data_IF_735262238275
#
_entry.id   IF_735262238275
#
_cell.length_a   1.000
_cell.length_b   1.000
_cell.length_c   1.000
_cell.angle_alpha   90.00
_cell.angle_beta   90.00
_cell.angle_gamma   90.00
#
_symmetry.space_group_name_H-M   'P 1'
#
loop_
_entity.id
_entity.type
_entity.pdbx_description
1 polymer ?
#
# COMPACT_ATOMS: atom_id res chain seq x y z
N UNK A 1 9.79 -5.01 -25.00
CA UNK A 1 8.67 -5.87 -24.64
C UNK A 1 9.16 -7.08 -23.49
N UNK A 2 7.91 -7.28 -22.71
CA UNK A 2 7.67 -7.99 -21.36
C UNK A 2 7.79 -9.36 -21.72
N UNK A 3 8.54 -10.33 -21.67
CA UNK A 3 8.22 -11.94 -21.64
C UNK A 3 6.95 -12.40 -22.25
N UNK A 4 6.10 -11.92 -21.32
CA UNK A 4 4.46 -11.99 -21.60
C UNK A 4 3.77 -12.03 -22.60
N UNK A 5 4.14 -10.40 -22.99
CA UNK A 5 3.75 -10.14 -24.39
C UNK A 5 3.93 -10.79 -25.27
N UNK A 6 5.22 -11.07 -25.50
CA UNK A 6 5.95 -11.97 -26.68
C UNK A 6 4.80 -13.44 -26.78
N UNK A 7 4.65 -13.92 -25.55
CA UNK A 7 3.86 -15.18 -25.34
C UNK A 7 2.34 -15.49 -25.36
N UNK A 8 1.90 -14.20 -24.84
CA UNK A 8 0.58 -14.25 -24.71
C UNK A 8 -0.22 -13.53 -26.04
N UNK A 9 0.15 -12.47 -26.24
CA UNK A 9 -0.07 -11.85 -27.84
C UNK A 9 0.55 -11.71 -28.90
N UNK A 10 1.91 -12.04 -29.23
CA UNK A 10 2.47 -12.69 -30.33
C UNK A 10 2.55 -13.77 -30.51
N UNK A 11 1.72 -14.69 -29.95
CA UNK A 11 2.38 -16.09 -30.09
C UNK A 11 1.32 -16.81 -31.07
N UNK A 12 1.23 -17.38 -32.59
CA UNK A 12 0.21 -17.37 -33.13
C UNK A 12 -0.43 -18.54 -32.44
N UNK A 13 -0.19 -19.60 -32.08
CA UNK A 13 -0.47 -20.65 -31.45
C UNK A 13 -1.45 -20.59 -29.56
N UNK A 14 -1.79 -19.15 -29.25
CA UNK A 14 -2.35 -18.91 -28.26
C UNK A 14 -3.23 -17.78 -28.72
N UNK A 15 -4.11 -18.48 -28.46
CA UNK A 15 -5.98 -17.49 -28.54
C UNK A 15 -6.58 -17.39 -27.11
N UNK A 16 -6.88 -15.77 -26.92
CA UNK A 16 -7.11 -15.50 -25.84
C UNK A 16 -8.65 -14.96 -25.96
N UNK A 17 -9.40 -15.90 -25.15
CA UNK A 17 -11.13 -15.50 -25.41
C UNK A 17 -11.45 -15.14 -24.46
N UNK A 18 -12.48 -14.47 -24.18
CA UNK A 18 -13.20 -13.73 -23.05
C UNK A 18 -14.59 -14.91 -22.62
N UNK A 19 -14.36 -15.01 -21.55
CA UNK A 19 -15.22 -16.27 -20.12
C UNK A 19 -15.86 -15.11 -19.58
N UNK A 20 -17.44 -15.52 -19.53
CA UNK A 20 -18.49 -14.93 -19.08
C UNK A 20 -17.98 -15.31 -16.94
N UNK A 21 -18.41 -16.41 -16.43
CA UNK A 21 -17.84 -16.95 -15.31
C UNK A 21 -17.51 -18.35 -15.49
N UNK A 22 -16.00 -18.60 -14.92
CA UNK A 22 -15.66 -19.33 -14.72
C UNK A 22 -16.61 -20.22 -13.53
N UNK A 23 -17.04 -21.71 -13.03
CA UNK A 23 -17.42 -22.27 -12.32
C UNK A 23 -16.22 -22.60 -10.69
N UNK A 24 -16.05 -21.86 -9.50
CA UNK A 24 -15.12 -21.55 -9.11
C UNK A 24 -14.70 -23.16 -8.23
N UNK A 25 -15.58 -24.56 -8.54
CA UNK A 25 -15.12 -25.43 -7.84
C UNK A 25 -14.36 -25.91 -9.36
N UNK A 26 -14.63 -26.13 -10.74
CA UNK A 26 -14.61 -27.00 -11.39
C UNK A 26 -13.83 -26.25 -12.18
N UNK A 27 -13.67 -24.60 -12.87
CA UNK A 27 -12.17 -23.83 -13.42
C UNK A 27 -13.49 -24.01 -14.80
N UNK A 28 -14.75 -24.24 -15.18
CA UNK A 28 -14.56 -24.56 -16.34
C UNK A 28 -16.31 -23.22 -16.26
N UNK A 29 -15.90 -22.85 -17.86
CA UNK A 29 -17.12 -21.80 -17.99
C UNK A 29 -18.08 -22.26 -17.72
N UNK A 30 -19.35 -21.54 -17.12
CA UNK A 30 -20.08 -21.44 -17.17
C UNK A 30 -21.77 -21.26 -18.13
N UNK A 31 -21.21 -20.09 -19.40
CA UNK A 31 -21.64 -20.10 -20.35
C UNK A 31 -20.88 -19.53 -21.65
N UNK A 32 -21.54 -19.71 -22.49
CA UNK A 32 -20.69 -19.14 -23.91
C UNK A 32 -21.46 -17.63 -24.49
N UNK A 33 -20.84 -16.15 -24.38
CA UNK A 33 -21.05 -15.07 -24.62
C UNK A 33 -20.12 -13.82 -24.20
N UNK A 34 -20.30 -12.93 -24.73
CA UNK A 34 -19.58 -11.73 -24.06
C UNK A 34 -20.13 -11.58 -22.72
N UNK A 35 -19.24 -11.26 -21.76
CA UNK A 35 -18.86 -10.84 -20.59
C UNK A 35 -20.21 -10.18 -20.13
N UNK A 36 -20.53 -9.99 -19.23
CA UNK A 36 -21.45 -8.86 -18.33
C UNK A 36 -21.11 -8.04 -18.15
N UNK A 37 -19.45 -7.79 -17.49
CA UNK A 37 -19.25 -6.60 -17.23
C UNK A 37 -18.16 -6.35 -18.06
N UNK A 38 -17.67 -5.10 -18.40
CA UNK A 38 -16.82 -4.27 -19.15
C UNK A 38 -15.18 -4.73 -18.07
N UNK A 39 -14.16 -5.78 -18.62
CA UNK A 39 -13.22 -6.28 -17.84
C UNK A 39 -12.33 -4.97 -17.84
N UNK A 40 -12.38 -4.05 -18.52
CA UNK A 40 -11.79 -2.55 -17.97
C UNK A 40 -12.25 -2.18 -16.82
N UNK A 41 -13.56 -1.78 -16.94
CA UNK A 41 -14.44 -1.05 -15.65
C UNK A 41 -13.96 -2.08 -14.39
N UNK A 42 -14.00 -3.26 -14.54
CA UNK A 42 -13.78 -3.93 -13.48
C UNK A 42 -12.44 -3.79 -13.14
N UNK A 43 -11.22 -3.49 -13.86
CA UNK A 43 -10.07 -3.11 -13.95
C UNK A 43 -9.67 -2.00 -13.26
N UNK A 44 -10.74 -1.19 -13.55
CA UNK A 44 -10.36 0.33 -13.23
C UNK A 44 -10.79 0.49 -11.45
N UNK A 45 -12.36 -0.32 -11.80
CA UNK A 45 -13.09 -0.36 -10.25
C UNK A 45 -11.98 -1.08 -8.79
N UNK A 46 -11.33 -1.80 -9.91
CA UNK A 46 -10.67 -3.19 -8.32
C UNK A 46 -9.16 -2.47 -8.10
N UNK A 47 -8.82 -1.57 -9.42
CA UNK A 47 -7.29 -0.96 -9.22
C UNK A 47 -7.04 0.30 -9.59
N UNK A 48 -7.39 1.23 -9.38
CA UNK A 48 -7.71 2.39 -9.52
C UNK A 48 -8.20 3.10 -8.21
N UNK A 49 -7.04 4.14 -8.00
CA UNK A 49 -7.09 4.73 -6.43
C UNK A 49 -7.91 5.59 -6.31
N UNK A 50 -9.05 6.03 -7.33
CA UNK A 50 -10.11 7.07 -6.76
C UNK A 50 -10.98 6.61 -8.14
N UNK A 51 -12.26 6.06 -8.34
CA UNK A 51 -13.06 6.18 -9.72
C UNK A 51 -12.95 6.68 -10.74
N UNK A 52 -13.09 8.41 -10.67
CA UNK A 52 -13.22 9.43 -11.62
C UNK A 52 -12.25 9.84 -11.60
N UNK A 53 -10.71 9.28 -11.06
CA UNK A 53 -9.28 9.78 -11.51
C UNK A 53 -9.03 9.12 -13.21
N UNK A 54 -8.62 9.90 -14.04
CA UNK A 54 -8.60 10.11 -15.73
C UNK A 54 -7.37 10.53 -15.72
N UNK A 55 -6.64 9.58 -16.99
CA UNK A 55 -5.14 9.85 -17.95
C UNK A 55 -5.64 11.05 -18.60
N UNK A 56 -6.37 11.53 -18.65
CA UNK A 56 -7.02 12.13 -20.02
C UNK A 56 -7.70 13.57 -19.55
N UNK A 57 -7.24 14.63 -19.77
CA UNK A 57 -7.21 16.23 -19.41
C UNK A 57 -8.70 16.75 -19.60
N UNK A 58 -9.18 16.65 -18.73
CA UNK A 58 -10.92 17.27 -18.52
C UNK A 58 -11.18 18.34 -18.93
N UNK A 59 -12.47 18.41 -19.44
CA UNK A 59 -12.94 19.60 -19.95
C UNK A 59 -13.21 20.70 -19.11
N UNK A 60 -12.88 22.21 -19.49
CA UNK A 60 -13.24 22.89 -18.81
C UNK A 60 -12.55 22.63 -16.95
N UNK A 61 -11.47 22.80 -16.81
CA UNK A 61 -10.92 22.55 -15.57
C UNK A 61 -10.64 23.50 -15.10
N UNK A 62 -11.36 23.98 -13.28
CA UNK A 62 -10.62 24.71 -12.77
C UNK A 62 -9.15 25.31 -12.51
N UNK A 63 -8.66 24.25 -12.55
CA UNK A 63 -7.07 24.50 -12.30
C UNK A 63 -6.37 23.26 -13.69
N UNK A 64 -5.29 23.96 -14.11
CA UNK A 64 -4.23 23.18 -14.60
C UNK A 64 -2.73 23.77 -13.76
N UNK A 65 -2.14 21.98 -13.40
CA UNK A 65 -1.14 22.46 -12.58
C UNK A 65 0.20 21.21 -13.62
N UNK A 66 1.00 21.84 -13.23
CA UNK A 66 2.27 20.78 -13.45
C UNK A 66 3.03 21.08 -12.23
N UNK A 67 3.93 19.34 -12.03
CA UNK A 67 4.67 19.44 -11.29
C UNK A 67 5.67 18.84 -11.16
N UNK A 68 6.61 19.01 -10.76
CA UNK A 68 8.13 18.19 -10.94
C UNK A 68 8.61 18.47 -9.46
N UNK A 69 9.63 17.04 -9.37
CA UNK A 69 10.09 17.24 -8.29
C UNK A 69 11.77 16.93 -7.97
N UNK A 70 12.57 17.66 -8.27
CA UNK A 70 14.61 17.27 -8.50
C UNK A 70 14.88 17.03 -7.30
N UNK A 71 15.58 15.61 -7.09
CA UNK A 71 16.43 15.11 -6.29
C UNK A 71 18.17 15.20 -6.84
N UNK A 72 19.03 15.75 -5.79
CA UNK A 72 20.51 16.22 -6.50
C UNK A 72 21.34 15.73 -5.52
N UNK A 73 22.50 15.66 -5.71
CA UNK A 73 23.50 15.71 -4.82
C UNK A 73 24.13 17.36 -4.65
N UNK A 74 24.64 18.01 -3.65
CA UNK A 74 25.09 19.07 -3.32
C UNK A 74 26.13 18.50 -2.31
N UNK A 75 27.35 19.21 -2.42
CA UNK A 75 28.16 18.41 -1.32
C UNK A 75 28.24 17.66 -0.50
N UNK A 76 27.93 16.58 -1.42
CA UNK A 76 28.10 15.17 -1.02
C UNK A 76 27.09 14.73 -0.09
N UNK A 77 25.77 15.92 -0.17
CA UNK A 77 24.43 15.45 0.82
C UNK A 77 23.27 15.58 -0.46
N UNK A 78 22.38 14.32 -0.18
CA UNK A 78 20.94 14.02 -1.19
C UNK A 78 20.22 15.38 -0.91
N UNK A 79 19.91 16.16 -1.82
CA UNK A 79 18.66 17.78 -1.42
C UNK A 79 17.84 16.74 -2.56
N UNK A 80 16.64 17.56 -2.02
CA UNK A 80 14.96 17.42 -2.93
C UNK A 80 14.32 18.49 -2.58
N UNK A 81 13.20 18.76 -3.64
CA UNK A 81 12.47 20.10 -3.78
C UNK A 81 11.71 19.39 -4.78
N UNK A 82 10.69 20.24 -4.62
CA UNK A 82 9.19 20.29 -5.80
C UNK A 82 9.11 21.61 -6.15
N UNK A 83 8.04 21.91 -7.15
CA UNK A 83 7.12 22.80 -7.11
C UNK A 83 6.11 22.14 -7.75
N UNK A 84 4.87 23.57 -7.90
CA UNK A 84 3.56 23.32 -8.31
C UNK A 84 3.62 24.58 -8.92
N UNK A 85 3.59 24.25 -10.02
CA UNK A 85 3.00 25.58 -11.06
C UNK A 85 1.99 25.37 -12.07
N UNK A 86 1.32 26.70 -11.89
CA UNK A 86 -0.05 27.22 -12.91
C UNK A 86 0.64 27.58 -14.54
N UNK A 87 -0.09 27.52 -15.66
CA UNK A 87 0.46 28.26 -16.49
C UNK A 87 0.92 29.54 -16.64
N UNK A 88 1.07 30.01 -15.47
CA UNK A 88 1.45 31.73 -15.56
C UNK A 88 1.86 32.01 -14.80
N UNK A 89 2.24 31.37 -13.40
CA UNK A 89 2.29 31.35 -12.03
C UNK A 89 2.88 29.93 -11.24
N UNK A 90 3.86 30.14 -10.45
CA UNK A 90 4.29 29.15 -9.45
C UNK A 90 3.40 29.29 -8.38
N UNK A 91 2.81 28.48 -7.84
CA UNK A 91 1.90 28.03 -6.92
C UNK A 91 2.36 27.98 -5.77
N UNK A 92 3.44 27.11 -5.55
CA UNK A 92 4.26 26.44 -4.59
C UNK A 92 5.53 26.36 -5.10
N UNK A 93 7.18 26.78 -4.68
CA UNK A 93 8.12 25.74 -4.52
C UNK A 93 8.68 25.71 -3.42
N UNK A 94 9.72 24.92 -3.06
CA UNK A 94 10.27 24.31 -1.45
C UNK A 94 11.28 22.97 -1.44
N UNK A 95 12.10 23.61 -0.68
CA UNK A 95 12.91 22.32 -0.78
C UNK A 95 12.43 21.32 0.34
N UNK A 96 13.17 20.20 -0.12
CA UNK A 96 12.54 18.95 0.86
C UNK A 96 13.59 17.94 1.59
N UNK A 97 13.25 17.37 2.63
CA UNK A 97 14.18 16.70 2.81
C UNK A 97 14.70 15.52 2.14
N UNK A 98 15.98 14.72 2.89
CA UNK A 98 16.41 13.97 1.77
C UNK A 98 15.76 12.72 1.20
N UNK A 99 15.92 12.60 0.14
CA UNK A 99 14.71 11.19 -0.15
C UNK A 99 13.45 11.81 -0.80
N UNK A 100 12.87 12.54 -0.97
CA UNK A 100 11.63 12.74 -1.54
C UNK A 100 11.88 13.55 -2.97
N UNK A 101 10.91 13.47 -3.83
CA UNK A 101 10.34 14.64 -4.74
C UNK A 101 8.95 14.24 -5.63
N UNK A 102 9.17 13.45 -6.59
CA UNK A 102 8.04 13.42 -7.78
C UNK A 102 6.81 13.05 -6.77
N UNK A 103 7.11 12.01 -6.33
CA UNK A 103 5.37 11.93 -5.32
C UNK A 103 4.92 12.80 -4.24
N UNK A 104 5.73 12.96 -3.87
CA UNK A 104 5.47 14.38 -3.02
C UNK A 104 4.90 16.03 -3.64
N UNK A 105 5.52 16.21 -4.64
CA UNK A 105 5.38 17.22 -5.91
C UNK A 105 3.53 16.73 -6.71
N UNK A 106 3.81 15.87 -6.40
CA UNK A 106 2.07 15.21 -7.16
C UNK A 106 1.34 15.29 -5.64
N UNK A 107 1.22 14.55 -4.82
CA UNK A 107 0.44 14.60 -3.37
C UNK A 107 0.20 16.11 -3.09
N UNK A 108 1.03 17.22 -3.09
CA UNK A 108 0.68 18.74 -2.74
C UNK A 108 -0.13 19.45 -3.99
N UNK A 109 0.36 19.20 -4.97
CA UNK A 109 -0.46 19.69 -6.56
C UNK A 109 -2.30 19.41 -5.92
N UNK A 110 -2.48 17.68 -5.71
CA UNK A 110 -3.86 17.30 -5.41
C UNK A 110 -4.20 17.99 -4.30
N UNK A 111 -3.65 18.01 -2.88
CA UNK A 111 -3.63 19.05 -1.78
C UNK A 111 -4.33 20.57 -2.12
N UNK A 112 -3.69 21.46 -2.93
CA UNK A 112 -3.74 22.46 -3.70
C UNK A 112 -4.79 22.41 -4.28
N UNK A 113 -5.42 21.15 -5.32
CA UNK A 113 -6.53 21.54 -5.68
C UNK A 113 -8.16 20.94 -4.84
N UNK A 114 -8.01 20.99 -3.94
CA UNK A 114 -9.37 20.67 -3.27
C UNK A 114 -10.62 21.25 -3.41
N UNK A 115 -11.37 20.67 -3.74
CA UNK A 115 -12.87 21.16 -3.68
C UNK A 115 -12.67 21.58 -5.69
N UNK A 116 -11.84 21.36 -6.35
CA UNK A 116 -11.65 21.98 -7.96
C UNK A 116 -11.99 20.77 -8.47
N UNK A 117 -11.99 21.00 -9.92
CA UNK A 117 -11.84 20.34 -11.18
C UNK A 117 -10.26 20.49 -11.55
N UNK A 118 -9.53 19.73 -10.96
CA UNK A 118 -8.15 19.61 -11.64
C UNK A 118 -7.43 18.75 -12.80
N UNK A 119 -6.89 19.55 -13.60
CA UNK A 119 -5.92 18.74 -14.53
C UNK A 119 -4.48 18.82 -13.90
N UNK A 120 -3.83 18.13 -13.83
CA UNK A 120 -2.30 17.94 -13.40
C UNK A 120 -1.03 17.33 -14.14
N UNK A 121 -0.26 17.90 -14.69
CA UNK A 121 0.57 17.36 -15.23
C UNK A 121 2.13 16.61 -14.59
N UNK A 122 2.58 15.16 -14.65
CA UNK A 122 3.63 15.22 -14.52
C UNK A 122 4.38 14.81 -15.20
N UNK A 123 5.86 14.52 -15.14
CA UNK A 123 6.54 13.70 -15.97
C UNK A 123 7.16 13.14 -15.72
N UNK A 124 7.07 12.42 -14.38
CA UNK A 124 7.45 11.66 -13.82
C UNK A 124 6.50 10.33 -13.97
N UNK A 125 6.83 9.36 -14.74
CA UNK A 125 6.09 7.60 -15.26
C UNK A 125 6.15 6.87 -14.04
N UNK A 126 6.49 7.56 -12.73
CA UNK A 126 6.96 6.63 -11.38
C UNK A 126 6.10 7.03 -10.57
N UNK A 127 5.82 8.25 -10.53
CA UNK A 127 4.73 8.91 -9.77
C UNK A 127 3.00 8.83 -10.38
N UNK A 128 3.27 9.21 -11.35
CA UNK A 128 1.72 8.48 -12.53
C UNK A 128 1.74 7.02 -11.98
N UNK A 129 2.24 6.18 -12.41
CA UNK A 129 2.45 4.82 -12.42
C UNK A 129 1.50 4.48 -10.90
N UNK A 130 2.34 5.12 -9.77
CA UNK A 130 2.30 4.60 -8.50
C UNK A 130 0.76 5.18 -8.37
N UNK A 131 -0.26 6.36 -8.64
CA UNK A 131 -1.02 6.65 -8.38
C UNK A 131 -2.43 6.06 -9.33
N UNK A 132 -2.01 5.62 -10.86
CA UNK A 132 -2.61 4.99 -11.72
C UNK A 132 -3.16 3.61 -11.68
N UNK A 133 -2.05 2.87 -11.55
CA UNK A 133 -1.70 1.36 -11.84
C UNK A 133 -1.92 0.86 -9.95
N UNK A 134 -0.83 1.37 -9.36
CA UNK A 134 -0.87 0.54 -7.98
C UNK A 134 -1.09 1.20 -6.71
N UNK A 135 -2.33 2.10 -6.66
CA UNK A 135 -2.76 2.96 -5.55
C UNK A 135 -3.89 1.63 -4.70
N UNK A 136 -4.54 0.89 -5.19
CA UNK A 136 -5.19 -0.06 -4.71
C UNK A 136 -4.54 -1.16 -4.22
N UNK A 137 -3.44 -2.03 -4.78
CA UNK A 137 -2.83 -2.73 -4.92
C UNK A 137 -1.91 -2.21 -2.93
N UNK A 138 -1.27 -1.36 -3.47
CA UNK A 138 -0.85 -0.60 -1.87
C UNK A 138 -1.36 -0.47 -0.99
N UNK A 139 -2.42 -0.51 -0.95
CA UNK A 139 -3.30 -0.37 -0.05
C UNK A 139 -4.06 -1.72 0.44
N UNK A 140 -4.13 -2.68 -0.74
CA UNK A 140 -4.78 -4.01 -0.31
C UNK A 140 -3.53 -4.82 0.39
N UNK A 141 -2.33 -4.56 0.19
CA UNK A 141 -1.57 -5.38 0.75
C UNK A 141 -0.62 -4.34 1.92
N UNK A 142 -0.97 -3.62 2.58
CA UNK A 142 -0.71 -2.77 3.07
C UNK A 142 1.26 -2.31 3.45
N UNK A 143 1.36 -2.02 1.76
CA UNK A 143 2.43 -1.16 1.11
C UNK A 143 3.95 -2.54 1.93
N UNK A 144 3.44 -3.69 1.61
CA UNK A 144 4.52 -4.64 1.75
C UNK A 144 4.74 -5.40 0.20
N UNK A 145 5.74 -6.11 -0.27
CA UNK A 145 6.20 -6.43 -1.06
C UNK A 145 5.52 -7.98 -1.28
N UNK A 146 6.18 -8.49 -2.31
CA UNK A 146 5.11 -10.00 -2.09
C UNK A 146 6.29 -10.96 -1.76
N UNK A 147 7.47 -10.61 -0.76
CA UNK A 147 8.22 -11.18 -0.02
C UNK A 147 7.69 -10.29 1.80
N UNK A 148 7.21 -9.61 1.83
CA UNK A 148 7.02 -9.84 3.38
C UNK A 148 7.87 -8.01 3.54
N UNK A 149 8.31 -7.51 2.43
CA UNK A 149 9.45 -6.87 3.03
C UNK A 149 8.83 -5.25 2.88
N UNK A 150 8.27 -4.05 3.34
CA UNK A 150 8.13 -2.81 3.74
C UNK A 150 8.78 -2.04 2.25
N UNK A 151 7.57 -1.47 0.74
CA UNK A 151 8.12 -0.83 -0.06
C UNK A 151 8.71 0.17 0.27
N UNK A 152 9.44 0.74 -0.60
CA UNK A 152 10.37 1.94 -0.65
C UNK A 152 9.64 2.79 -0.94
N UNK A 153 10.03 4.16 0.07
CA UNK A 153 8.78 5.63 -0.05
C UNK A 153 7.54 5.06 0.31
N UNK A 154 7.17 4.34 1.07
CA UNK A 154 6.11 4.60 1.73
C UNK A 154 4.86 5.46 2.45
N UNK A 155 6.02 6.26 3.26
CA UNK A 155 5.14 7.96 3.85
C UNK A 155 4.89 8.21 2.30
N UNK A 156 5.72 8.29 1.08
CA UNK A 156 5.44 9.59 0.01
C UNK A 156 4.19 8.89 -0.82
N UNK A 157 3.74 7.44 -0.43
CA UNK A 157 2.92 6.76 -1.14
C UNK A 157 1.50 7.07 -0.51
N UNK A 158 1.39 6.50 1.09
CA UNK A 158 0.48 7.21 1.94
C UNK A 158 -0.29 8.60 1.85
N UNK A 159 0.63 9.78 1.25
CA UNK A 159 0.46 10.68 1.34
C UNK A 159 -0.54 11.15 0.10
N UNK A 160 0.27 10.41 -0.38
CA UNK A 160 -0.54 10.50 -2.15
C UNK A 160 -2.00 9.67 -2.74
N UNK A 161 -1.67 8.75 -2.29
CA UNK A 161 -3.40 8.46 -2.23
C UNK A 161 -3.90 8.76 -1.06
N UNK A 162 -4.10 9.43 -0.16
CA UNK A 162 -4.83 10.00 0.62
C UNK A 162 -5.12 11.31 0.10
N UNK A 163 -4.37 11.80 -0.53
CA UNK A 163 -4.55 13.56 -1.24
C UNK A 163 -5.45 13.58 -2.33
N UNK A 164 -5.12 11.93 -3.10
CA UNK A 164 -6.03 12.26 -4.56
C UNK A 164 -7.67 12.16 -4.21
N UNK A 165 -7.84 12.29 -2.86
CA UNK A 165 -9.52 12.43 -2.52
C UNK A 165 -9.70 13.92 -2.46
N UNK A 166 -9.10 14.56 -2.40
CA UNK A 166 -9.29 16.38 -2.12
C UNK A 166 -9.73 16.99 -3.47
N UNK A 167 -9.54 16.62 -4.24
CA UNK A 167 -9.96 17.51 -5.65
C UNK A 167 -11.38 16.88 -5.87
N UNK A 168 -12.19 18.06 -6.34
CA UNK A 168 -13.78 17.46 -6.92
C UNK A 168 -13.77 16.47 -7.84
N UNK A 169 -13.07 16.70 -9.18
CA UNK A 169 -12.71 15.69 -10.23
C UNK A 169 -11.16 16.27 -10.64
N UNK A 170 -10.53 14.71 -11.02
CA UNK A 170 -9.27 14.92 -11.39
C UNK A 170 -8.70 14.39 -12.60
N UNK A 171 -8.23 14.91 -13.21
CA UNK A 171 -6.94 14.12 -14.15
C UNK A 171 -5.79 14.20 -13.34
N UNK A 172 -4.88 13.03 -13.66
CA UNK A 172 -3.56 13.12 -13.68
C UNK A 172 -2.65 13.06 -15.21
N UNK A 173 -2.10 13.18 -15.28
CA UNK A 173 -1.71 13.04 -16.79
C UNK A 173 -0.01 13.01 -16.67
N UNK A 174 0.18 11.96 -17.70
CA UNK A 174 1.81 11.84 -17.91
C UNK A 174 2.33 12.51 -19.08
N UNK A 175 3.50 13.96 -19.02
CA UNK A 175 3.85 14.81 -20.04
C UNK A 175 5.12 13.82 -20.25
N UNK A 176 5.97 13.96 -21.02
CA UNK A 176 6.96 13.49 -21.54
C UNK A 176 8.28 14.86 -21.14
N UNK A 177 8.88 14.39 -20.21
CA UNK A 177 9.79 15.33 -19.64
C UNK A 177 10.96 16.02 -20.27
N UNK A 178 11.55 16.98 -20.08
CA UNK A 178 12.72 17.72 -20.95
C UNK A 178 12.28 17.74 -22.01
N UNK A 179 10.83 18.51 -22.57
CA UNK A 179 10.31 18.47 -23.99
C UNK A 179 10.88 20.07 -24.50
N UNK A 180 11.08 20.03 -25.51
CA UNK A 180 11.27 21.82 -26.44
C UNK A 180 10.52 22.55 -27.61
N UNK A 181 9.15 21.42 -26.70
CA UNK A 181 7.79 22.12 -27.55
C UNK A 181 7.43 23.23 -26.93
N UNK A 182 6.73 24.12 -27.51
CA UNK A 182 5.74 25.55 -27.53
C UNK A 182 4.54 25.49 -27.42
N UNK A 183 3.72 24.11 -27.05
CA UNK A 183 2.66 23.44 -26.29
C UNK A 183 2.82 24.11 -24.79
N UNK A 184 1.23 24.54 -24.67
CA UNK A 184 0.99 24.73 -23.13
C UNK A 184 1.45 23.20 -22.42
N UNK A 185 1.87 22.43 -22.66
CA UNK A 185 2.17 21.39 -21.51
C UNK A 185 3.40 21.40 -21.78
N UNK A 186 4.67 21.08 -22.59
CA UNK A 186 6.10 21.39 -22.41
C UNK A 186 6.06 23.13 -22.23
N UNK A 187 5.36 24.26 -21.76
CA UNK A 187 6.20 25.15 -21.62
C UNK A 187 5.31 25.42 -20.11
N UNK A 188 4.65 24.28 -19.59
CA UNK A 188 4.15 24.00 -18.24
C UNK A 188 5.45 23.63 -17.44
N UNK A 189 5.42 22.20 -18.25
CA UNK A 189 6.81 21.20 -17.45
C UNK A 189 8.05 22.19 -17.49
N UNK A 190 8.33 22.88 -18.40
CA UNK A 190 9.57 23.48 -18.11
C UNK A 190 9.90 24.46 -17.25
N UNK A 191 8.38 24.70 -16.97
CA UNK A 191 8.37 26.04 -15.78
C UNK A 191 8.04 25.65 -14.55
N UNK A 192 7.84 24.09 -14.36
CA UNK A 192 7.71 23.56 -13.08
C UNK A 192 9.12 22.96 -12.78
N UNK A 193 9.56 22.40 -13.86
CA UNK A 193 11.13 21.71 -13.57
C UNK A 193 12.13 22.94 -13.16
N UNK A 194 12.28 24.51 -13.94
CA UNK A 194 12.79 25.64 -13.27
C UNK A 194 12.24 26.26 -11.94
N UNK A 195 11.25 26.17 -11.90
CA UNK A 195 10.71 26.75 -10.36
C UNK A 195 11.20 25.31 -9.33
N UNK A 196 11.18 24.44 -9.53
CA UNK A 196 11.81 23.51 -8.65
C UNK A 196 13.37 23.60 -8.83
N UNK A 197 14.15 23.74 -9.43
CA UNK A 197 15.16 24.06 -9.78
C UNK A 197 15.88 25.51 -9.00
N UNK A 198 15.39 26.37 -9.35
CA UNK A 198 15.07 27.87 -8.13
C UNK A 198 15.05 27.58 -6.20
N UNK A 199 13.78 26.91 -6.01
CA UNK A 199 13.58 26.24 -4.43
C UNK A 199 14.80 26.09 -3.81
N UNK A 200 15.89 24.69 -4.40
CA UNK A 200 17.17 24.83 -4.02
C UNK A 200 18.27 25.63 -3.10
N UNK A 201 17.98 27.14 -3.41
CA UNK A 201 18.57 28.59 -3.17
C UNK A 201 18.02 28.98 -2.16
N UNK A 202 16.89 28.81 -1.22
CA UNK A 202 15.95 29.48 -0.16
C UNK A 202 15.73 27.80 1.02
N UNK A 203 16.74 27.81 1.72
CA UNK A 203 17.16 27.18 3.00
C UNK A 203 15.85 27.75 3.75
N UNK A 204 14.65 27.36 3.29
CA UNK A 204 13.45 26.56 4.59
C UNK A 204 13.04 25.62 4.20
N UNK A 205 13.87 24.73 5.26
CA UNK A 205 13.16 23.31 5.14
C UNK A 205 11.95 23.17 5.98
N UNK A 206 10.60 23.07 5.42
CA UNK A 206 9.59 22.70 6.00
C UNK A 206 10.29 21.39 7.20
N UNK A 207 9.78 22.05 7.93
CA UNK A 207 9.96 20.94 9.49
C UNK A 207 9.03 19.57 9.03
N UNK A 208 9.63 18.88 9.35
CA UNK A 208 8.91 17.46 9.27
C UNK A 208 7.94 17.64 10.50
N UNK A 209 6.78 18.29 10.33
CA UNK A 209 5.59 18.47 10.64
C UNK A 209 4.69 17.26 10.36
N UNK A 210 5.00 16.13 10.64
CA UNK A 210 3.84 14.81 10.62
C UNK A 210 2.67 15.45 11.64
N UNK A 211 1.58 15.88 10.95
CA UNK A 211 0.36 15.90 11.78
C UNK A 211 0.25 14.43 11.76
N UNK A 212 0.77 13.61 12.88
CA UNK A 212 0.20 12.63 13.89
C UNK A 212 -1.59 12.48 13.24
N UNK A 213 -2.25 11.88 12.62
CA UNK A 213 -3.70 11.30 12.71
C UNK A 213 -3.96 11.81 14.34
N UNK A 214 -4.65 12.83 14.63
CA UNK A 214 -5.28 13.11 15.84
C UNK A 214 -6.10 12.04 16.10
N UNK A 215 -5.04 11.07 17.26
CA UNK A 215 -5.80 10.02 17.41
C UNK A 215 -6.63 10.26 18.80
N UNK A 216 -7.77 9.74 18.75
CA UNK A 216 -8.96 10.08 19.32
C UNK A 216 -8.45 9.98 20.98
N UNK A 217 -9.08 10.15 21.90
CA UNK A 217 -9.33 9.92 23.65
C UNK A 217 -8.48 8.96 23.69
N UNK A 218 -7.77 9.21 24.96
CA UNK A 218 -6.56 8.12 25.52
C UNK A 218 -6.65 7.23 25.70
N UNK A 219 -6.42 6.27 25.35
CA UNK A 219 -6.80 4.74 24.84
C UNK A 219 -6.79 4.14 26.62
N UNK A 220 -7.77 3.45 26.37
CA UNK A 220 -8.44 2.90 27.71
C UNK A 220 -7.62 1.53 27.57
N UNK A 221 -6.81 0.57 27.83
CA UNK A 221 -6.42 -0.70 27.94
C UNK A 221 -6.98 -1.76 28.86
N UNK A 222 -7.12 -3.00 28.55
CA UNK A 222 -7.13 -4.11 29.79
C UNK A 222 -5.57 -4.06 30.32
N UNK A 223 -5.76 -4.69 31.69
CA UNK A 223 -5.28 -5.41 32.16
C UNK A 223 -4.16 -6.44 31.55
N UNK A 224 -4.59 -6.98 30.54
CA UNK A 224 -4.44 -8.06 29.86
C UNK A 224 -3.41 -7.34 28.05
N UNK A 225 -3.92 -6.42 27.76
CA UNK A 225 -3.26 -5.83 26.50
C UNK A 225 -2.40 -4.99 27.01
N UNK A 226 -2.15 -4.74 28.13
CA UNK A 226 -0.92 -3.72 28.75
C UNK A 226 0.32 -4.58 29.03
N UNK A 227 0.08 -5.79 30.09
CA UNK A 227 1.01 -7.08 29.95
C UNK A 227 1.26 -7.51 28.78
N UNK A 228 0.83 -7.66 27.67
CA UNK A 228 1.18 -8.01 26.39
C UNK A 228 1.77 -6.88 25.70
N UNK A 229 1.81 -5.95 25.99
CA UNK A 229 2.41 -4.60 25.23
C UNK A 229 4.03 -4.64 26.28
N UNK A 230 3.93 -4.93 27.51
CA UNK A 230 5.28 -4.99 28.12
C UNK A 230 5.69 -6.17 27.76
N UNK A 231 5.37 -7.09 27.12
CA UNK A 231 6.21 -8.49 27.46
C UNK A 231 6.58 -8.58 25.91
N UNK A 232 5.96 -7.52 24.93
CA UNK A 232 6.71 -7.48 23.66
C UNK A 232 7.73 -5.94 23.08
N UNK A 233 7.97 -5.42 24.64
CA UNK A 233 8.62 -4.45 24.84
C UNK A 233 8.54 -3.66 23.90
N UNK A 234 7.11 -3.13 24.13
CA UNK A 234 6.72 -1.71 23.74
C UNK A 234 6.85 -0.78 24.62
N UNK A 235 6.94 0.80 23.77
CA UNK A 235 6.86 1.75 24.65
C UNK A 235 5.61 2.33 24.97
N UNK A 236 5.61 3.34 25.95
CA UNK A 236 4.41 3.93 26.64
C UNK A 236 4.69 5.68 25.99
N UNK A 237 3.73 6.01 25.22
CA UNK A 237 4.09 7.78 25.21
C UNK A 237 3.26 9.09 26.21
N UNK A 238 3.34 9.89 26.04
CA UNK A 238 2.76 10.26 27.46
C UNK A 238 1.54 11.00 26.78
N UNK A 239 0.85 10.66 25.86
CA UNK A 239 -0.81 10.77 25.52
C UNK A 239 -1.27 9.29 25.61
N UNK A 240 -0.82 7.80 26.41
CA UNK A 240 -1.17 6.98 26.60
C UNK A 240 -0.91 5.46 26.13
N UNK A 241 -0.50 5.37 24.86
CA UNK A 241 -0.85 4.92 24.00
C UNK A 241 0.88 3.91 24.01
N UNK A 242 0.45 2.60 23.29
CA UNK A 242 1.76 1.83 23.30
C UNK A 242 1.86 2.03 21.82
N UNK A 243 3.53 1.87 21.79
CA UNK A 243 3.89 1.84 20.28
C UNK A 243 5.14 0.42 20.09
N UNK A 244 4.55 -0.37 19.59
CA UNK A 244 5.41 -1.60 19.41
C UNK A 244 7.05 -1.13 18.78
N UNK A 245 8.02 -2.23 19.12
CA UNK A 245 9.23 -2.12 18.37
C UNK A 245 9.20 -2.22 17.17
N UNK A 246 8.02 -2.20 15.84
CA UNK A 246 7.93 -2.12 14.72
C UNK A 246 7.58 0.14 14.09
N UNK A 247 7.08 0.31 15.70
CA UNK A 247 6.97 1.78 15.35
C UNK A 247 5.27 1.57 15.14
N UNK A 248 4.73 0.74 15.10
CA UNK A 248 3.20 0.63 14.86
C UNK A 248 2.68 1.10 16.56
N UNK A 249 1.07 1.92 16.33
CA UNK A 249 0.66 2.46 17.60
C UNK A 249 -0.22 0.84 18.01
N UNK A 250 -0.38 0.39 19.27
CA UNK A 250 -0.76 -1.23 19.52
C UNK A 250 -2.64 -0.01 19.73
N UNK A 251 -3.54 -0.50 18.98
CA UNK A 251 -4.68 0.14 18.75
C UNK A 251 -5.40 -1.30 20.17
N UNK A 252 -6.12 -0.32 21.16
CA UNK A 252 -6.90 -1.36 22.11
C UNK A 252 -8.01 -1.75 21.51
N UNK A 253 -8.52 -3.16 21.85
CA UNK A 253 -9.64 -3.73 21.27
C UNK A 253 -10.73 -3.31 21.07
N UNK A 254 -11.55 -2.13 22.18
CA UNK A 254 -12.26 -1.14 22.35
C UNK A 254 -12.26 0.17 21.50
N UNK A 255 -10.82 0.18 20.97
CA UNK A 255 -10.74 1.60 20.18
C UNK A 255 -11.13 1.02 18.34
N UNK A 256 -11.08 -0.60 18.51
CA UNK A 256 -10.29 -1.17 17.09
C UNK A 256 -12.15 -0.87 16.33
N UNK A 257 -12.94 -0.52 16.97
CA UNK A 257 -14.57 -0.51 15.94
C UNK A 257 -14.75 1.08 15.94
N UNK A 258 -13.85 1.80 16.63
CA UNK A 258 -14.14 3.34 16.09
C UNK A 258 -12.75 3.92 15.52
N UNK A 259 -11.85 3.36 14.84
CA UNK A 259 -11.09 3.56 13.83
C UNK A 259 -11.96 2.66 12.89
N UNK A 260 -12.79 1.67 12.62
CA UNK A 260 -13.56 1.39 11.55
C UNK A 260 -14.21 2.53 10.90
N UNK A 261 -14.36 3.96 10.33
CA UNK A 261 -14.65 4.55 9.41
C UNK A 261 -13.85 4.22 8.40
N UNK A 262 -12.65 2.95 8.24
CA UNK A 262 -12.81 2.01 6.92
C UNK A 262 -13.53 0.98 7.10
N UNK A 263 -14.39 1.37 5.61
CA UNK A 263 -14.60 -0.20 5.47
C UNK A 263 -14.05 -1.07 4.96
N UNK A 264 -14.06 -2.10 6.22
CA UNK A 264 -12.94 -3.37 6.11
C UNK A 264 -13.93 -4.72 5.64
N UNK A 265 -13.90 -4.38 3.98
CA UNK A 265 -14.00 -5.63 3.83
C UNK A 265 -12.67 -6.48 3.75
N UNK A 266 -13.13 -7.40 4.91
CA UNK A 266 -11.89 -8.53 5.39
C UNK A 266 -12.96 -9.72 4.60
N UNK A 267 -12.34 -10.35 3.56
CA UNK A 267 -13.47 -11.50 3.22
C UNK A 267 -12.74 -12.88 3.56
N UNK A 268 -13.10 -13.78 3.91
CA UNK A 268 -12.93 -14.73 5.37
C UNK A 268 -11.81 -15.38 4.65
N UNK A 269 -11.52 -15.38 3.53
CA UNK A 269 -10.22 -16.06 2.79
C UNK A 269 -8.85 -15.59 2.94
N UNK A 270 -8.86 -13.97 3.37
CA UNK A 270 -7.64 -13.36 4.03
C UNK A 270 -7.13 -13.59 5.79
N UNK A 271 -8.18 -14.82 6.03
CA UNK A 271 -7.65 -14.77 7.48
C UNK A 271 -7.02 -15.94 7.25
N UNK A 272 -5.79 -15.79 8.05
CA UNK A 272 -5.04 -17.42 8.35
C UNK A 272 -4.69 -17.10 9.80
N UNK A 273 -5.25 -18.46 10.37
CA UNK A 273 -4.16 -18.32 11.33
C UNK A 273 -2.99 -18.53 11.76
N UNK A 274 -2.48 -17.99 12.51
CA UNK A 274 -0.96 -17.65 13.39
C UNK A 274 -0.54 -19.03 12.74
N UNK A 275 0.79 -19.42 12.36
CA UNK A 275 1.93 -20.62 12.29
C UNK A 275 1.85 -21.28 11.33
N UNK A 276 3.13 -21.30 10.78
CA UNK A 276 3.63 -22.00 9.72
C UNK A 276 4.84 -22.42 10.66
N UNK A 277 5.68 -23.60 10.36
CA UNK A 277 5.45 -24.30 9.23
C UNK A 277 6.60 -25.91 9.95
N UNK A 278 6.15 -27.20 8.99
CA UNK A 278 6.81 -28.35 9.77
C UNK A 278 6.33 -29.62 8.45
N UNK A 279 6.67 -29.96 7.35
CA UNK A 279 6.72 -31.13 7.02
C UNK A 279 6.71 -32.50 8.05
N UNK A 280 5.61 -32.65 9.12
CA UNK A 280 5.52 -33.68 9.48
C UNK A 280 4.25 -33.54 10.17
N UNK A 281 3.08 -33.52 9.53
CA UNK A 281 1.48 -33.85 10.35
C UNK A 281 1.85 -34.90 11.34
N UNK A 282 1.62 -34.09 12.71
CA UNK A 282 1.69 -35.20 13.98
C UNK A 282 -0.15 -36.01 13.65
N UNK A 283 0.22 -37.25 13.78
CA UNK A 283 -1.63 -37.71 13.90
C UNK A 283 -1.65 -37.78 15.89
N UNK A 284 -2.60 -37.25 15.74
CA UNK A 284 -3.30 -36.99 17.14
C UNK A 284 -4.34 -38.41 17.58
N UNK A 285 -3.92 -38.74 18.13
CA UNK A 285 -5.47 -40.05 18.55
C UNK A 285 -5.88 -39.47 19.75
N UNK A 286 -7.56 -39.74 19.21
CA UNK A 286 -8.27 -39.04 20.44
C UNK A 286 -8.99 -40.91 21.63
N UNK A 287 -8.52 -40.13 22.27
CA UNK A 287 -9.62 -41.19 23.54
C UNK A 287 -10.86 -40.54 24.62
N UNK A 288 -11.67 -41.26 24.67
CA UNK A 288 -12.37 -40.56 25.40
C UNK A 288 -12.55 -41.59 26.77
N UNK A 289 -12.28 -40.79 27.60
CA UNK A 289 -12.82 -41.53 29.09
C UNK A 289 -14.37 -42.00 29.60
N UNK A 290 -14.34 -43.22 29.52
CA UNK A 290 -15.63 -44.00 29.84
C UNK A 290 -16.55 -43.80 30.95
N UNK A 291 -16.03 -43.10 31.93
CA UNK A 291 -16.91 -42.78 33.04
C UNK A 291 -17.54 -41.15 32.63
N UNK A 292 -16.56 -40.38 32.22
CA UNK A 292 -17.00 -38.39 32.03
C UNK A 292 -16.75 -38.19 29.83
N UNK A 293 -18.05 -38.85 29.40
CA UNK A 293 -18.13 -38.63 27.96
C UNK A 293 -17.68 -37.54 27.33
N UNK A 294 -17.54 -36.03 28.03
CA UNK A 294 -17.30 -34.66 27.65
C UNK A 294 -15.63 -34.46 28.31
N UNK A 295 -15.02 -35.81 28.61
CA UNK A 295 -13.56 -35.90 28.86
C UNK A 295 -12.63 -36.45 28.07
N UNK A 296 -12.50 -36.23 26.77
CA UNK A 296 -11.19 -36.52 25.99
C UNK A 296 -10.27 -36.19 25.98
N UNK A 297 -8.79 -37.23 26.25
CA UNK A 297 -7.60 -36.90 25.88
C UNK A 297 -7.14 -37.31 24.61
N UNK A 298 -5.91 -36.29 24.22
CA UNK A 298 -5.89 -35.91 23.25
C UNK A 298 -3.84 -36.35 23.33
N UNK A 299 -3.37 -37.61 22.48
CA UNK A 299 -2.10 -37.81 22.41
C UNK A 299 -1.45 -37.49 21.28
N UNK A 300 -0.21 -36.99 20.94
CA UNK A 300 0.48 -36.93 20.27
C UNK A 300 1.26 -38.48 19.73
N UNK A 301 1.46 -39.12 18.80
CA UNK A 301 2.38 -40.15 18.42
C UNK A 301 3.86 -39.81 18.54
N UNK A 302 4.08 -39.09 18.60
CA UNK A 302 5.65 -38.83 19.20
C UNK A 302 5.93 -39.28 20.38
N UNK A 303 5.11 -39.65 21.37
CA UNK A 303 5.40 -40.24 22.53
C UNK A 303 5.65 -41.41 22.60
N UNK A 304 5.22 -42.37 21.81
CA UNK A 304 5.26 -44.13 21.51
C UNK A 304 6.32 -44.04 21.22
N UNK A 305 7.37 -42.94 20.69
CA UNK A 305 8.71 -44.04 20.29
C UNK A 305 9.65 -43.81 21.27
N UNK A 306 9.43 -43.15 22.40
CA UNK A 306 10.78 -42.92 23.55
C UNK A 306 10.37 -43.27 24.88
N UNK A 307 9.81 -44.27 24.98
CA UNK A 307 9.87 -45.14 25.98
C UNK A 307 11.23 -45.97 25.86
N UNK A 308 12.13 -45.60 27.12
CA UNK A 308 13.46 -46.60 27.03
C UNK A 308 13.34 -47.98 27.43
N UNK A 309 13.40 -48.86 26.58
CA UNK A 309 13.52 -50.18 27.15
C UNK A 309 14.39 -50.57 28.67
N UNK A 310 13.93 -50.99 29.43
CA UNK A 310 14.43 -51.55 30.42
C UNK A 310 15.65 -52.09 30.58
N UNK A 311 16.80 -51.05 30.86
CA UNK A 311 18.19 -51.87 31.07
C UNK A 311 18.25 -52.92 32.11
N UNK A 312 18.45 -53.79 31.16
CA UNK A 312 18.58 -55.17 32.04
C UNK A 312 20.27 -54.95 32.52
N UNK A 313 20.16 -54.47 33.78
CA UNK A 313 21.29 -54.92 34.81
C UNK A 313 21.94 -56.08 34.83
N UNK A 314 22.67 -57.04 34.18
CA UNK A 314 23.65 -58.32 35.50
C UNK A 314 24.58 -58.38 34.25
N UNK A 315 25.86 -57.92 34.84
CA UNK A 315 27.05 -58.38 34.93
C UNK A 315 27.09 -59.30 35.91
N UNK A 316 28.22 -59.86 35.90
CA UNK A 316 28.92 -61.08 34.92
C UNK A 316 29.78 -62.18 36.40
N UNK A 317 30.22 -63.44 35.23
CA UNK A 317 30.67 -64.56 35.72
C UNK A 317 30.50 -65.69 34.28
#
# INVERSE_FOLDING_TARGET
>A
MTQYQGLLSKNPRVRLEAVRTLNPATFLPVSEGAPEHDCLEVLEEVYSSRPDLTDRPLPNPDLVLFTDGSSFLDEGKRRARYAVVSNFETIEAQALPEGWSELWALARALELSKDKRANIYTDSCYAFATLHIHGAIYKERGLLTAGGKGIKNQIEILKLLEAVWEPKEIAVIHCKGHQKGKDSVSEGNQRADAAAKLAAKEQVAPSRIMLAPELPEPPNYTPQEEEWAQQEGSKRTKEGWWILPDHRIYVPEQLAHKVAGLNTWIHHSRVKADHQPSDAQPEWKVTSDQKHPLRITLKKTADLADQPAPRNLETPC
#
